data_IF_488305303467
#
_entry.id   IF_488305303467
#
_cell.length_a   1.000
_cell.length_b   1.000
_cell.length_c   1.000
_cell.angle_alpha   90.00
_cell.angle_beta   90.00
_cell.angle_gamma   90.00
#
_symmetry.space_group_name_H-M   'P 1'
#
loop_
_entity.id
_entity.type
_entity.pdbx_description
1 polymer ?
#
# COMPACT_ATOMS: atom_id res chain seq x y z
N UNK A 1 -6.02 7.42 65.89
CA UNK A 1 -6.56 8.05 64.78
C UNK A 1 -5.60 9.14 64.25
N UNK A 2 -5.64 10.47 64.91
CA UNK A 2 -5.15 11.69 64.34
C UNK A 2 -3.70 11.36 63.38
N UNK A 3 -2.67 9.99 64.20
CA UNK A 3 -1.34 10.03 63.21
C UNK A 3 -1.70 9.37 61.85
N UNK A 4 -2.11 8.36 62.14
CA UNK A 4 -2.97 7.79 60.97
C UNK A 4 -3.44 8.47 59.65
N UNK A 5 -4.43 9.28 59.89
CA UNK A 5 -5.13 10.46 59.14
C UNK A 5 -3.74 11.14 58.56
N UNK A 6 -2.75 11.49 59.05
CA UNK A 6 -1.61 12.56 58.96
C UNK A 6 -0.81 11.89 57.84
N UNK A 7 -0.40 10.39 58.16
CA UNK A 7 0.50 9.84 57.37
C UNK A 7 -0.16 9.69 56.14
N UNK A 8 -1.29 9.09 56.56
CA UNK A 8 -2.23 9.27 54.68
C UNK A 8 -2.01 10.56 53.72
N UNK A 9 -2.32 11.25 54.56
CA UNK A 9 -2.24 12.84 54.33
C UNK A 9 -0.95 13.05 53.49
N UNK A 10 0.17 12.65 53.89
CA UNK A 10 1.36 13.02 53.74
C UNK A 10 1.68 11.82 52.39
N UNK A 11 1.30 10.61 52.25
CA UNK A 11 1.68 9.99 51.48
C UNK A 11 0.84 10.62 50.42
N UNK A 12 -0.98 10.74 50.43
CA UNK A 12 -1.37 10.91 49.36
C UNK A 12 -0.60 12.45 48.88
N UNK A 13 -0.18 13.21 49.38
CA UNK A 13 0.54 14.75 49.02
C UNK A 13 1.94 14.19 48.11
N UNK A 14 2.62 13.30 48.63
CA UNK A 14 3.66 12.75 47.75
C UNK A 14 3.46 11.69 46.81
N UNK A 15 2.79 10.72 46.88
CA UNK A 15 2.67 9.71 45.97
C UNK A 15 1.65 10.47 44.53
N UNK A 16 0.53 11.80 44.94
CA UNK A 16 -0.20 11.94 43.60
C UNK A 16 0.06 12.76 43.02
N UNK A 17 1.09 13.52 43.50
CA UNK A 17 2.59 14.79 42.52
C UNK A 17 3.20 13.57 41.75
N UNK A 18 4.04 12.74 42.51
CA UNK A 18 5.07 11.23 41.76
C UNK A 18 3.87 10.98 40.18
N UNK A 19 2.96 10.42 41.29
CA UNK A 19 1.74 9.68 40.01
C UNK A 19 2.03 10.43 38.34
N UNK A 20 1.15 11.81 39.05
CA UNK A 20 1.04 12.99 38.05
C UNK A 20 2.08 13.19 37.26
N UNK A 21 3.46 13.08 37.91
CA UNK A 21 4.55 13.60 36.69
C UNK A 21 4.49 12.33 35.99
N UNK A 22 4.67 11.56 36.65
CA UNK A 22 5.19 10.25 35.53
C UNK A 22 4.35 9.51 34.75
N UNK A 23 2.94 9.68 34.59
CA UNK A 23 1.66 9.64 33.96
C UNK A 23 1.57 10.46 32.66
N UNK A 24 1.42 12.09 32.97
CA UNK A 24 1.31 13.09 32.56
C UNK A 24 2.43 14.10 32.26
N UNK A 25 2.99 13.78 32.74
CA UNK A 25 4.30 15.03 32.64
C UNK A 25 5.39 14.50 32.05
N UNK A 26 6.13 13.57 32.07
CA UNK A 26 7.01 12.99 31.80
C UNK A 26 6.86 12.20 29.95
N UNK A 27 5.59 11.83 30.07
CA UNK A 27 5.29 11.34 28.60
C UNK A 27 5.60 12.43 27.15
N UNK A 28 4.84 13.76 27.74
CA UNK A 28 5.24 14.89 26.83
C UNK A 28 6.84 15.17 26.65
N UNK A 29 7.66 14.97 27.38
CA UNK A 29 8.98 15.01 27.06
C UNK A 29 10.10 14.39 26.39
N UNK A 30 10.77 14.82 25.15
CA UNK A 30 10.83 13.99 23.93
C UNK A 30 12.15 13.32 24.13
N UNK A 31 13.13 13.61 25.37
CA UNK A 31 13.91 12.98 25.71
C UNK A 31 13.48 11.90 26.68
N UNK A 32 12.44 11.78 26.84
CA UNK A 32 11.96 10.28 27.51
C UNK A 32 11.54 9.33 26.39
N UNK A 33 11.77 9.57 24.85
CA UNK A 33 11.95 8.75 24.14
C UNK A 33 13.33 7.82 23.39
N UNK A 34 12.82 6.97 22.88
CA UNK A 34 13.84 6.41 22.06
C UNK A 34 13.53 6.20 20.90
N UNK A 35 14.36 6.05 20.37
CA UNK A 35 14.26 5.37 18.82
C UNK A 35 13.82 4.06 18.39
N UNK A 36 12.97 3.67 17.62
CA UNK A 36 12.92 2.52 17.27
C UNK A 36 14.12 1.49 17.16
N UNK A 37 15.87 1.90 16.35
CA UNK A 37 16.75 1.49 16.82
C UNK A 37 17.13 0.95 17.94
N UNK A 38 16.87 1.64 18.96
CA UNK A 38 17.60 1.64 19.95
C UNK A 38 16.60 0.41 20.69
N UNK A 39 15.04 0.63 20.49
CA UNK A 39 14.15 -0.27 21.09
C UNK A 39 14.59 -1.47 20.53
N UNK A 40 14.64 -1.32 19.35
CA UNK A 40 14.68 -2.92 18.67
C UNK A 40 16.13 -4.27 19.32
N UNK A 41 17.40 -2.98 19.21
CA UNK A 41 18.38 -3.41 20.06
C UNK A 41 18.34 -3.90 21.56
N UNK A 42 17.68 -3.16 21.77
CA UNK A 42 17.35 -3.53 23.60
C UNK A 42 16.24 -5.43 23.85
N UNK A 43 15.36 -5.10 22.56
CA UNK A 43 14.54 -6.20 22.80
C UNK A 43 14.26 -7.54 21.82
N UNK A 44 15.50 -7.15 21.13
CA UNK A 44 15.82 -8.51 19.99
C UNK A 44 15.16 -9.83 20.62
N UNK A 45 14.60 -10.11 21.86
CA UNK A 45 13.86 -11.69 21.85
C UNK A 45 12.68 -11.58 21.49
N UNK A 46 11.43 -10.85 21.38
CA UNK A 46 10.56 -10.35 20.90
C UNK A 46 9.97 -10.06 19.78
N UNK A 47 10.78 -10.11 18.44
CA UNK A 47 10.34 -9.86 17.31
C UNK A 47 10.75 -10.95 16.83
N UNK A 48 9.39 -11.94 16.58
CA UNK A 48 10.17 -13.29 15.70
C UNK A 48 9.08 -12.56 14.10
N UNK A 49 10.53 -11.78 13.52
CA UNK A 49 9.91 -11.27 12.00
C UNK A 49 9.98 -11.97 10.70
N UNK A 50 9.00 -13.70 11.51
CA UNK A 50 8.89 -14.00 10.55
C UNK A 50 7.63 -14.28 9.56
N UNK A 51 6.77 -13.51 10.11
CA UNK A 51 5.21 -13.24 9.76
C UNK A 51 5.06 -11.63 9.63
N UNK A 52 5.33 -11.31 8.31
CA UNK A 52 4.50 -9.89 7.93
C UNK A 52 3.75 -9.49 8.27
N UNK A 53 3.05 -8.36 8.16
CA UNK A 53 1.78 -7.72 8.75
C UNK A 53 0.95 -8.27 7.76
N UNK A 54 -0.47 -9.03 8.27
CA UNK A 54 -1.48 -9.15 7.76
C UNK A 54 -2.19 -8.06 7.16
N UNK A 55 -2.94 -8.00 6.22
CA UNK A 55 -4.13 -6.63 6.10
C UNK A 55 -5.52 -6.92 5.80
N UNK A 56 -6.35 -6.44 5.91
CA UNK A 56 -7.89 -7.01 5.88
C UNK A 56 -8.04 -7.26 4.39
N UNK A 57 -8.69 -7.89 3.76
CA UNK A 57 -8.82 -8.36 2.42
C UNK A 57 -10.27 -9.25 1.92
N UNK A 58 -11.00 -8.74 1.28
CA UNK A 58 -12.16 -9.52 0.89
C UNK A 58 -11.72 -10.94 0.74
N UNK A 59 -10.62 -11.19 0.23
CA UNK A 59 -10.25 -12.85 0.32
C UNK A 59 -9.18 -13.24 1.26
N UNK A 60 -8.89 -14.15 1.59
CA UNK A 60 -7.80 -14.55 2.94
C UNK A 60 -7.97 -16.04 2.87
N UNK A 61 -6.91 -16.16 2.53
CA UNK A 61 -5.97 -17.68 2.70
C UNK A 61 -5.65 -18.22 4.31
N UNK A 62 -6.61 -19.14 4.41
CA UNK A 62 -5.86 -20.10 5.79
C UNK A 62 -5.55 -21.58 5.41
N UNK A 63 -5.38 -22.21 6.61
CA UNK A 63 -4.44 -23.76 6.40
C UNK A 63 -5.46 -24.31 5.79
N UNK A 64 -7.08 -24.43 6.09
CA UNK A 64 -8.01 -25.26 5.35
C UNK A 64 -9.07 -24.84 4.41
N UNK A 65 -8.54 -23.72 4.15
CA UNK A 65 -9.49 -23.07 2.78
C UNK A 65 -9.20 -21.82 2.64
N UNK A 66 -10.08 -21.20 2.27
CA UNK A 66 -9.97 -19.71 1.73
C UNK A 66 -11.16 -18.99 2.50
N UNK A 67 -11.23 -18.36 3.11
CA UNK A 67 -12.48 -17.04 3.30
C UNK A 67 -12.75 -15.80 2.19
N UNK A 68 -13.59 -15.59 1.84
CA UNK A 68 -14.24 -14.89 1.20
C UNK A 68 -15.11 -13.97 1.39
N UNK A 69 -15.77 -12.81 0.87
CA UNK A 69 -16.76 -12.09 1.30
C UNK A 69 -17.50 -11.67 -0.12
N UNK A 70 -18.87 -11.56 0.60
CA UNK A 70 -19.64 -11.16 -0.37
C UNK A 70 -21.07 -10.49 0.50
N UNK A 71 -21.01 -9.01 0.06
CA UNK A 71 -21.74 -8.18 0.90
C UNK A 71 -21.71 -8.51 2.46
N UNK A 72 -22.61 -8.63 2.85
CA UNK A 72 -22.83 -9.14 4.44
C UNK A 72 -22.40 -10.41 4.41
N UNK A 73 -21.63 -11.02 3.42
CA UNK A 73 -21.41 -12.57 3.82
C UNK A 73 -20.46 -13.24 3.89
N UNK A 74 -20.03 -13.77 5.30
CA UNK A 74 -18.85 -14.44 4.98
C UNK A 74 -19.32 -16.10 4.19
N UNK A 75 -18.22 -16.08 3.59
CA UNK A 75 -17.89 -17.54 2.81
C UNK A 75 -17.02 -17.90 2.90
N UNK A 76 -16.84 -19.37 3.07
CA UNK A 76 -15.30 -20.43 3.15
C UNK A 76 -15.71 -21.59 2.09
N UNK A 77 -14.42 -21.70 0.95
CA UNK A 77 -14.29 -22.65 0.17
C UNK A 77 -13.17 -23.61 0.71
N UNK A 78 -13.38 -24.82 0.91
CA UNK A 78 -12.74 -25.80 1.34
C UNK A 78 -11.09 -26.42 0.41
N UNK A 79 -9.99 -26.83 0.72
CA UNK A 79 -8.75 -26.88 -0.13
C UNK A 79 -9.07 -28.14 -0.81
N UNK A 80 -9.98 -28.94 -0.45
CA UNK A 80 -10.05 -30.63 -0.35
C UNK A 80 -10.83 -30.44 -2.07
N UNK A 81 -12.07 -29.66 -2.01
CA UNK A 81 -13.26 -30.34 -2.82
C UNK A 81 -13.60 -29.16 -3.76
N UNK A 82 -13.10 -27.94 -2.97
CA UNK A 82 -13.83 -26.62 -3.66
C UNK A 82 -15.27 -26.03 -2.97
N UNK A 83 -15.61 -27.30 -1.91
CA UNK A 83 -17.34 -26.71 -1.90
C UNK A 83 -17.11 -25.90 -0.83
N UNK A 84 -18.31 -24.87 -1.02
CA UNK A 84 -17.85 -23.51 -0.80
C UNK A 84 -19.27 -23.35 0.32
N UNK A 85 -19.35 -22.77 1.85
CA UNK A 85 -19.50 -22.92 2.87
C UNK A 85 -20.30 -21.35 2.99
N UNK A 86 -21.51 -21.15 3.35
CA UNK A 86 -21.75 -19.50 4.11
C UNK A 86 -21.34 -19.77 5.51
N UNK A 87 -20.31 -19.27 6.25
CA UNK A 87 -19.88 -19.26 8.19
C UNK A 87 -21.28 -18.20 8.68
N UNK A 88 -21.24 -16.67 7.83
CA UNK A 88 -21.95 -16.41 9.08
C UNK A 88 -22.31 -15.35 7.59
N UNK A 89 -23.85 -14.55 8.70
CA UNK A 89 -24.13 -13.29 7.68
C UNK A 89 -24.38 -12.22 8.23
N UNK A 90 -24.26 -10.76 8.48
CA UNK A 90 -24.34 -9.76 9.00
C UNK A 90 -24.87 -8.53 8.33
N UNK A 91 -25.75 -7.57 8.59
CA UNK A 91 -27.09 -7.10 8.15
C UNK A 91 -25.99 -6.08 7.21
N UNK A 92 -25.07 -5.52 7.76
CA UNK A 92 -24.30 -4.49 6.92
C UNK A 92 -22.91 -5.33 6.03
N UNK A 93 -22.59 -4.53 4.96
CA UNK A 93 -21.86 -5.36 4.35
C UNK A 93 -20.30 -5.58 5.10
N UNK A 94 -19.77 -6.46 4.29
CA UNK A 94 -18.20 -6.75 5.53
C UNK A 94 -17.45 -5.96 4.29
N UNK A 95 -16.32 -5.92 4.61
CA UNK A 95 -15.62 -4.76 4.11
C UNK A 95 -14.29 -6.24 3.78
N UNK A 96 -13.89 -6.76 4.73
CA UNK A 96 -12.74 -7.85 4.38
C UNK A 96 -12.89 -8.74 6.12
N UNK A 97 -11.74 -9.67 5.77
CA UNK A 97 -11.57 -10.31 6.42
C UNK A 97 -10.02 -10.46 6.99
N UNK A 98 -9.68 -11.06 8.26
CA UNK A 98 -8.02 -11.48 8.22
C UNK A 98 -8.31 -13.01 9.45
N UNK A 99 -7.37 -13.64 8.59
CA UNK A 99 -7.64 -14.96 9.65
C UNK A 99 -6.39 -15.36 10.13
N UNK A 100 -6.13 -16.15 10.89
CA UNK A 100 -5.22 -16.65 12.03
C UNK A 100 -5.38 -17.57 12.39
N UNK A 101 -5.20 -18.87 12.21
CA UNK A 101 -5.16 -20.15 13.00
C UNK A 101 -6.54 -20.27 12.64
N UNK A 102 -7.61 -20.69 13.47
CA UNK A 102 -9.03 -21.08 13.71
C UNK A 102 -9.95 -19.69 13.86
N UNK A 103 -8.87 -18.47 14.10
CA UNK A 103 -9.59 -17.22 14.29
C UNK A 103 -9.96 -16.63 13.21
N UNK A 104 -11.13 -15.56 12.86
CA UNK A 104 -11.63 -14.84 12.21
C UNK A 104 -11.87 -13.54 12.68
N UNK A 105 -11.51 -12.71 11.78
CA UNK A 105 -12.00 -11.26 12.06
C UNK A 105 -12.42 -10.60 11.06
N UNK A 106 -13.64 -9.85 11.24
CA UNK A 106 -14.40 -9.25 10.07
C UNK A 106 -14.63 -7.58 10.57
N UNK A 107 -14.25 -7.18 9.12
CA UNK A 107 -15.11 -5.34 9.81
C UNK A 107 -16.07 -5.23 9.00
N UNK A 108 -16.95 -4.58 9.95
CA UNK A 108 -18.38 -4.52 9.19
C UNK A 108 -18.32 -2.76 8.21
N UNK A 109 -18.85 -2.28 7.58
CA UNK A 109 -18.72 -1.51 6.49
C UNK A 109 -19.82 -0.35 7.18
N UNK A 110 -20.02 0.30 8.08
CA UNK A 110 -20.63 1.43 8.83
C UNK A 110 -19.87 2.70 8.97
N UNK A 111 -20.16 3.77 9.20
CA UNK A 111 -19.65 5.20 10.20
C UNK A 111 -19.60 4.88 11.64
N UNK A 112 -20.25 3.86 12.05
CA UNK A 112 -19.70 3.11 13.64
C UNK A 112 -19.22 1.46 13.75
N UNK A 113 -18.96 1.15 12.44
CA UNK A 113 -18.08 0.32 12.42
C UNK A 113 -17.80 -0.84 13.30
N UNK A 114 -18.00 -1.96 13.25
CA UNK A 114 -17.73 -2.53 14.44
C UNK A 114 -16.82 -3.94 13.72
N UNK A 115 -15.92 -4.00 14.85
CA UNK A 115 -15.03 -5.17 14.37
C UNK A 115 -15.77 -6.53 15.32
N UNK A 116 -15.54 -7.63 14.13
CA UNK A 116 -16.28 -8.38 15.04
C UNK A 116 -15.45 -9.90 14.88
N UNK A 117 -15.20 -10.81 16.01
CA UNK A 117 -14.36 -12.23 15.97
C UNK A 117 -15.92 -12.94 15.99
N UNK A 118 -15.35 -13.60 14.88
CA UNK A 118 -16.10 -15.42 13.97
C UNK A 118 -15.06 -16.54 15.10
N UNK A 119 -16.39 -17.41 15.77
CA UNK A 119 -15.62 -18.49 16.19
C UNK A 119 -15.80 -19.72 15.55
N UNK A 120 -15.21 -20.83 15.54
CA UNK A 120 -15.65 -22.23 14.92
C UNK A 120 -16.83 -22.38 14.47
N UNK A 121 -17.91 -22.19 15.68
CA UNK A 121 -19.21 -22.50 14.85
C UNK A 121 -19.88 -21.72 14.63
N UNK A 122 -19.39 -19.99 13.89
CA UNK A 122 -19.71 -19.42 12.79
C UNK A 122 -20.73 -18.23 13.71
N UNK A 123 -20.32 -18.14 15.13
CA UNK A 123 -20.99 -17.31 16.29
C UNK A 123 -20.10 -16.17 16.17
N UNK A 124 -21.03 -14.98 15.64
CA UNK A 124 -20.50 -13.51 15.37
C UNK A 124 -20.49 -12.95 17.08
N UNK A 125 -18.91 -12.44 17.83
CA UNK A 125 -19.04 -11.63 18.44
C UNK A 125 -18.33 -10.36 18.24
N UNK A 126 -19.09 -9.70 19.08
CA UNK A 126 -18.55 -8.00 18.21
C UNK A 126 -17.45 -8.19 19.41
N UNK A 127 -16.33 -7.08 19.43
CA UNK A 127 -15.29 -7.02 20.41
C UNK A 127 -14.26 -5.85 20.29
N UNK A 128 -14.69 -5.28 19.11
CA UNK A 128 -14.65 -3.07 18.76
C UNK A 128 -15.45 -2.19 18.35
N UNK A 129 -15.49 -1.10 18.78
CA UNK A 129 -16.27 -0.34 17.83
C UNK A 129 -15.05 0.92 17.38
N UNK A 130 -14.68 0.14 15.76
CA UNK A 130 -13.68 0.92 15.21
C UNK A 130 -13.72 0.68 13.55
N UNK A 131 -13.49 1.57 12.96
CA UNK A 131 -13.82 2.05 11.69
C UNK A 131 -12.53 2.07 10.71
N UNK A 132 -11.37 1.65 11.26
CA UNK A 132 -9.74 1.81 10.77
C UNK A 132 -9.63 1.01 9.48
N UNK A 133 -9.15 1.00 8.23
CA UNK A 133 -8.17 -0.12 7.93
C UNK A 133 -7.73 -0.88 8.89
N UNK A 134 -8.24 -2.52 8.74
CA UNK A 134 -7.12 -3.28 9.97
C UNK A 134 -6.14 -4.33 9.77
N UNK A 135 -5.41 -4.48 10.28
CA UNK A 135 -4.05 -5.05 10.32
C UNK A 135 -4.34 -5.95 11.06
N UNK A 136 -3.24 -7.26 11.03
CA UNK A 136 -2.65 -7.86 11.95
C UNK A 136 -0.84 -8.15 12.16
N UNK A 137 -0.57 -8.17 13.18
CA UNK A 137 0.87 -8.28 13.42
C UNK A 137 0.94 -9.07 14.72
N UNK A 138 1.75 -10.59 14.83
CA UNK A 138 1.41 -11.35 15.75
C UNK A 138 0.09 -11.56 16.57
N UNK A 139 0.04 -11.55 17.83
CA UNK A 139 -1.65 -11.74 18.47
C UNK A 139 -2.59 -10.37 18.63
N UNK A 140 -2.08 -9.25 17.60
CA UNK A 140 -2.55 -7.93 18.43
C UNK A 140 -3.26 -7.54 16.78
N UNK A 141 -4.34 -7.29 17.15
CA UNK A 141 -5.11 -5.94 15.65
C UNK A 141 -4.84 -4.77 16.06
N UNK A 142 -4.45 -4.25 14.74
CA UNK A 142 -4.18 -2.24 14.47
C UNK A 142 -5.58 -1.90 13.46
N UNK A 143 -5.88 -0.84 13.96
CA UNK A 143 -6.43 -0.59 12.96
C UNK A 143 -6.59 1.20 12.70
N UNK A 144 -6.13 1.71 12.13
CA UNK A 144 -5.81 2.83 11.00
C UNK A 144 -6.63 3.53 10.14
N UNK A 145 -7.33 5.16 10.69
CA UNK A 145 -8.09 6.25 10.07
C UNK A 145 -7.72 6.88 10.42
N UNK A 146 -8.21 8.27 10.05
CA UNK A 146 -7.75 9.71 10.66
C UNK A 146 -8.68 10.37 11.56
N UNK A 147 -9.84 9.31 11.99
CA UNK A 147 -10.53 10.03 12.94
C UNK A 147 -9.78 9.43 14.40
N UNK A 148 -8.88 8.73 14.29
CA UNK A 148 -8.88 7.80 15.52
C UNK A 148 -7.37 7.59 15.24
N UNK A 149 -6.78 7.87 14.34
CA UNK A 149 -5.37 7.49 14.07
C UNK A 149 -5.05 6.15 14.61
N UNK A 150 -3.75 5.78 15.18
CA UNK A 150 -3.32 4.16 14.88
C UNK A 150 -4.31 3.81 16.64
N UNK A 151 -4.76 2.71 16.22
CA UNK A 151 -5.12 1.72 17.46
C UNK A 151 -4.68 0.28 17.63
N UNK A 152 -4.11 -0.49 18.55
CA UNK A 152 -4.17 -1.38 18.87
C UNK A 152 -5.09 -2.48 20.04
N UNK A 153 -5.17 -3.10 19.72
CA UNK A 153 -6.20 -4.17 20.20
C UNK A 153 -5.64 -6.02 20.46
N UNK A 154 -6.09 -6.36 21.41
CA UNK A 154 -5.75 -7.42 21.52
C UNK A 154 -6.99 -8.28 20.73
N UNK A 155 -6.89 -9.32 20.63
CA UNK A 155 -7.58 -10.65 20.03
C UNK A 155 -9.39 -10.43 21.23
N UNK A 156 -9.29 -10.09 22.55
CA UNK A 156 -10.69 -9.89 23.26
C UNK A 156 -11.23 -8.86 22.31
N UNK A 157 -10.16 -7.61 22.10
CA UNK A 157 -10.97 -6.13 21.14
C UNK A 157 -10.60 -5.29 22.52
N UNK A 158 -10.03 -6.04 23.70
CA UNK A 158 -9.21 -4.57 24.93
C UNK A 158 -8.16 -3.66 24.01
N UNK A 159 -8.54 -2.58 24.05
CA UNK A 159 -7.67 -1.51 23.66
C UNK A 159 -6.19 -1.44 24.12
N UNK A 160 -4.91 -1.80 23.35
CA UNK A 160 -3.60 -1.81 24.09
C UNK A 160 -3.11 -0.38 24.33
N UNK A 161 -3.46 0.05 22.77
CA UNK A 161 -3.11 1.78 22.64
C UNK A 161 -4.12 2.52 21.82
N UNK A 162 -3.74 3.62 22.07
CA UNK A 162 -4.36 4.65 20.92
C UNK A 162 -3.13 6.08 20.93
N UNK A 163 -3.08 5.93 19.48
CA UNK A 163 -2.23 7.41 18.90
C UNK A 163 -2.91 8.28 18.09
N UNK A 164 -3.21 9.64 17.76
CA UNK A 164 -4.00 10.51 16.83
C UNK A 164 -3.12 11.17 16.37
N UNK A 165 -2.05 11.35 16.86
CA UNK A 165 -0.93 11.64 15.88
C UNK A 165 -0.23 11.18 14.59
N UNK A 166 -1.11 10.27 14.11
CA UNK A 166 -0.36 9.60 12.75
C UNK A 166 -1.43 10.04 11.23
N UNK A 167 -2.32 10.34 11.49
CA UNK A 167 -2.61 10.82 10.04
C UNK A 167 -3.85 11.88 10.36
N UNK A 168 -3.57 13.30 9.74
CA UNK A 168 -4.60 14.14 9.18
C UNK A 168 -4.16 14.23 7.84
N UNK A 169 -5.12 13.61 6.71
CA UNK A 169 -5.68 13.54 5.44
C UNK A 169 -4.99 12.41 4.90
N UNK A 170 -4.47 11.22 4.74
CA UNK A 170 -4.35 10.37 3.69
C UNK A 170 -5.16 9.39 2.68
N UNK A 171 -4.80 9.39 1.40
CA UNK A 171 -5.15 8.68 0.73
C UNK A 171 -5.26 7.06 0.51
N UNK A 172 -3.74 6.55 1.13
CA UNK A 172 -3.53 5.17 1.11
C UNK A 172 -2.51 5.20 2.25
N UNK A 173 -2.67 4.02 3.39
CA UNK A 173 -1.83 3.75 3.72
C UNK A 173 -1.74 2.04 4.22
N UNK A 174 0.05 1.60 4.75
CA UNK A 174 0.18 0.86 5.06
C UNK A 174 0.96 0.92 6.93
N UNK A 175 0.89 -0.60 7.15
CA UNK A 175 1.68 -0.37 8.31
C UNK A 175 2.98 -1.86 8.50
N UNK A 176 3.72 -1.42 8.79
CA UNK A 176 5.25 -2.26 9.47
C UNK A 176 5.51 -2.21 10.43
N UNK A 177 5.91 -3.25 11.78
CA UNK A 177 6.91 -3.12 12.71
C UNK A 177 6.48 -1.34 13.65
N UNK A 178 5.31 -1.40 13.60
CA UNK A 178 4.37 0.04 13.91
C UNK A 178 4.88 1.17 13.27
N UNK A 179 5.81 1.23 12.02
CA UNK A 179 5.81 2.36 11.67
C UNK A 179 4.02 2.61 10.09
N UNK A 180 4.15 3.60 10.18
CA UNK A 180 3.10 4.11 9.12
C UNK A 180 3.79 4.58 7.69
N UNK A 181 3.51 4.08 6.64
CA UNK A 181 4.06 4.56 5.39
C UNK A 181 2.65 4.80 4.56
N UNK A 182 2.46 6.46 4.07
CA UNK A 182 0.93 6.41 3.59
C UNK A 182 1.38 7.84 2.48
N UNK A 183 0.60 7.95 2.01
CA UNK A 183 0.57 8.88 0.67
C UNK A 183 0.06 10.39 1.46
N UNK A 184 0.04 11.51 1.61
CA UNK A 184 -0.50 12.69 1.99
C UNK A 184 -1.38 13.28 0.84
N UNK A 185 -2.62 13.52 0.75
CA UNK A 185 -3.43 14.11 0.22
C UNK A 185 -3.00 15.32 -0.76
N UNK A 186 -2.51 16.49 0.47
CA UNK A 186 -2.45 17.67 -0.36
C UNK A 186 -0.82 18.18 -1.82
N UNK A 187 -0.03 17.30 -1.10
CA UNK A 187 0.75 17.64 -2.65
C UNK A 187 1.62 15.97 -3.11
N UNK A 188 0.41 15.07 -2.77
CA UNK A 188 1.01 13.64 -3.06
C UNK A 188 2.35 13.03 -2.63
N UNK A 189 2.54 13.39 -2.26
CA UNK A 189 4.18 13.06 -0.99
C UNK A 189 3.99 11.57 -0.33
N UNK A 190 4.88 11.56 -0.59
CA UNK A 190 5.42 9.89 0.25
C UNK A 190 5.92 10.65 1.76
N UNK A 191 4.86 9.51 2.87
CA UNK A 191 5.86 9.58 4.12
C UNK A 191 5.83 8.93 5.09
N UNK A 192 6.47 8.68 6.06
CA UNK A 192 6.95 7.79 6.63
C UNK A 192 6.50 8.03 8.38
N UNK A 193 6.24 7.76 9.05
CA UNK A 193 5.74 7.87 10.64
C UNK A 193 6.76 7.20 11.29
N UNK A 194 7.68 7.58 11.68
CA UNK A 194 8.65 6.15 12.20
C UNK A 194 8.51 6.31 14.04
N UNK A 195 8.43 4.98 14.31
CA UNK A 195 7.98 5.17 16.20
C UNK A 195 9.18 5.47 17.34
N UNK A 196 8.61 6.20 18.12
CA UNK A 196 9.50 6.80 19.07
C UNK A 196 8.59 6.28 20.79
N UNK A 197 9.52 5.12 21.52
CA UNK A 197 8.90 4.95 22.56
C UNK A 197 9.35 5.08 23.29
N UNK A 198 8.30 5.37 24.25
CA UNK A 198 8.54 5.96 25.82
C UNK A 198 9.03 4.77 26.60
N UNK A 199 9.94 5.03 27.62
CA UNK A 199 11.13 4.78 27.97
C UNK A 199 10.57 3.98 29.61
N UNK A 200 9.09 4.34 29.58
CA UNK A 200 8.93 3.47 30.93
C UNK A 200 7.13 3.21 30.52
N UNK A 201 6.88 3.17 29.32
CA UNK A 201 5.57 2.47 28.93
C UNK A 201 6.02 2.02 27.16
N UNK A 202 5.95 0.98 27.11
CA UNK A 202 6.28 0.82 25.54
C UNK A 202 4.81 0.70 24.23
N UNK A 203 4.07 0.97 25.31
CA UNK A 203 2.71 0.94 24.75
C UNK A 203 1.93 2.59 24.63
N UNK A 204 3.16 3.26 25.11
CA UNK A 204 3.25 5.21 24.27
C UNK A 204 4.46 5.26 23.29
N UNK A 205 3.59 5.65 22.02
CA UNK A 205 4.51 5.96 20.93
C UNK A 205 4.24 6.96 20.65
N UNK A 206 5.33 7.97 20.20
CA UNK A 206 5.57 9.48 19.35
C UNK A 206 6.06 9.04 18.05
N UNK A 207 5.47 9.76 17.21
CA UNK A 207 6.02 9.61 15.67
C UNK A 207 6.81 10.66 15.02
N UNK A 208 7.79 10.15 14.80
CA UNK A 208 8.68 11.59 14.24
C UNK A 208 8.52 10.83 12.65
N UNK A 209 7.66 12.25 12.10
CA UNK A 209 7.59 12.14 10.71
C UNK A 209 8.79 12.50 9.93
N UNK A 210 8.41 11.75 8.56
CA UNK A 210 9.60 11.76 7.16
C UNK A 210 9.26 11.92 6.03
N UNK A 211 9.54 12.82 5.21
CA UNK A 211 9.22 12.38 3.45
C UNK A 211 10.33 11.01 3.16
N UNK A 212 9.75 10.94 2.43
CA UNK A 212 10.11 9.53 1.67
C UNK A 212 10.25 10.55 -0.26
N UNK A 213 12.18 10.67 -0.13
CA UNK A 213 11.86 11.59 -1.79
C UNK A 213 12.62 10.19 -2.40
N UNK A 214 11.32 9.72 -3.77
CA UNK A 214 12.12 9.28 -4.61
C UNK A 214 12.78 9.41 -6.11
N UNK A 215 12.17 11.24 -5.82
CA UNK A 215 12.68 11.92 -7.18
C UNK A 215 14.18 12.76 -7.26
N UNK A 216 15.30 12.90 -8.16
CA UNK A 216 16.60 13.15 -8.40
C UNK A 216 16.32 13.29 -9.54
N UNK A 217 17.32 14.62 -9.18
CA UNK A 217 17.46 15.97 -9.95
C UNK A 217 19.31 15.36 -10.28
N UNK A 218 20.14 15.33 -11.59
CA UNK A 218 21.57 14.99 -11.51
C UNK A 218 22.14 16.31 -12.03
N UNK A 219 21.23 17.40 -12.84
CA UNK A 219 21.91 18.82 -13.86
C UNK A 219 20.81 19.79 -12.81
N UNK A 220 22.20 20.82 -13.00
CA UNK A 220 21.29 21.90 -12.48
C UNK A 220 19.82 22.55 -13.17
N UNK A 221 18.81 22.34 -12.35
CA UNK A 221 17.23 22.70 -12.64
C UNK A 221 17.32 23.90 -13.68
N UNK A 222 16.59 24.15 -14.80
CA UNK A 222 16.69 24.99 -15.88
C UNK A 222 15.23 26.11 -15.09
N UNK A 223 15.68 27.24 -15.68
CA UNK A 223 14.39 28.11 -14.87
C UNK A 223 12.77 28.00 -14.88
N UNK A 224 12.88 27.05 -15.62
CA UNK A 224 11.37 26.11 -15.88
C UNK A 224 11.03 25.23 -14.94
N UNK A 225 12.11 24.51 -14.35
CA UNK A 225 12.19 23.61 -13.11
C UNK A 225 12.01 24.20 -11.90
N UNK A 226 10.98 23.46 -11.34
CA UNK A 226 10.46 24.10 -9.89
C UNK A 226 11.72 23.69 -8.94
N UNK A 227 12.33 23.16 -9.31
CA UNK A 227 13.58 22.07 -8.21
C UNK A 227 14.71 22.95 -7.73
N UNK A 228 15.20 22.95 -6.73
CA UNK A 228 15.82 23.78 -6.24
C UNK A 228 17.74 23.30 -6.44
N UNK A 229 18.47 24.22 -6.76
CA UNK A 229 20.18 23.93 -7.26
C UNK A 229 20.30 22.90 -6.11
N UNK A 230 20.45 23.51 -4.83
CA UNK A 230 20.87 22.50 -3.55
C UNK A 230 20.76 21.22 -3.50
N UNK A 231 19.62 21.00 -4.24
CA UNK A 231 19.36 19.24 -3.97
C UNK A 231 19.35 18.76 -5.04
N UNK A 232 20.38 19.29 -5.90
CA UNK A 232 21.47 18.39 -6.98
C UNK A 232 22.06 17.00 -6.97
N UNK A 233 22.00 15.65 -6.76
CA UNK A 233 23.35 14.93 -6.86
C UNK A 233 23.96 15.09 -7.77
N UNK A 234 25.35 13.71 -7.49
CA UNK A 234 25.41 13.11 -8.66
C UNK A 234 25.11 11.69 -8.93
N UNK A 235 25.29 11.20 -9.81
CA UNK A 235 24.99 10.01 -10.25
C UNK A 235 25.20 9.00 -9.69
N UNK A 236 24.20 8.52 -9.16
CA UNK A 236 24.09 7.27 -7.88
C UNK A 236 23.91 6.15 -8.84
N UNK A 237 23.10 4.73 -8.26
CA UNK A 237 23.51 3.49 -8.61
C UNK A 237 22.19 3.63 -9.24
N UNK A 238 20.91 4.15 -8.82
CA UNK A 238 20.17 4.32 -10.18
C UNK A 238 19.84 4.70 -11.12
N UNK A 239 20.59 5.90 -11.20
CA UNK A 239 21.07 7.00 -12.61
C UNK A 239 21.65 6.05 -13.47
N UNK A 240 22.80 5.53 -12.87
CA UNK A 240 23.59 4.46 -13.24
C UNK A 240 22.79 3.28 -14.47
N UNK A 241 22.33 2.53 -13.05
CA UNK A 241 21.06 1.85 -14.03
C UNK A 241 20.02 1.82 -14.91
N UNK A 242 19.16 2.96 -14.52
CA UNK A 242 18.30 3.40 -15.60
C UNK A 242 18.68 3.93 -16.80
N UNK A 243 19.97 4.65 -16.62
CA UNK A 243 20.35 5.47 -17.92
C UNK A 243 21.20 4.30 -18.75
N UNK A 244 21.58 3.19 -18.78
CA UNK A 244 22.01 1.75 -19.19
C UNK A 244 21.04 1.22 -19.64
N UNK A 245 19.86 1.15 -18.73
CA UNK A 245 18.45 0.35 -19.94
C UNK A 245 18.23 1.55 -20.51
N UNK A 246 17.57 2.51 -20.84
CA UNK A 246 17.28 3.07 -21.51
C UNK A 246 18.39 3.29 -22.95
N UNK A 247 19.38 3.26 -23.06
CA UNK A 247 20.54 3.35 -23.86
C UNK A 247 20.71 2.20 -24.44
N UNK A 248 20.35 1.06 -23.33
CA UNK A 248 21.52 -0.26 -24.16
C UNK A 248 20.05 -0.97 -24.63
N UNK A 249 19.01 -0.87 -23.91
CA UNK A 249 17.90 -2.11 -24.06
C UNK A 249 17.25 -1.98 -24.96
N UNK A 250 17.11 -0.57 -25.63
CA UNK A 250 15.76 -0.34 -26.44
C UNK A 250 14.29 -0.36 -25.91
N UNK A 251 14.00 0.05 -24.67
CA UNK A 251 13.16 -0.33 -23.82
C UNK A 251 11.71 0.08 -24.34
N UNK A 252 11.81 1.48 -24.50
CA UNK A 252 11.28 2.51 -25.06
C UNK A 252 11.03 2.80 -26.67
N UNK A 253 10.12 3.11 -27.49
CA UNK A 253 9.95 3.07 -28.60
C UNK A 253 10.22 4.65 -28.34
N UNK A 254 11.70 5.11 -29.56
CA UNK A 254 12.09 6.31 -29.57
C UNK A 254 11.28 7.22 -31.01
N UNK A 255 10.10 7.65 -30.32
CA UNK A 255 9.16 8.05 -31.04
C UNK A 255 9.78 9.31 -31.62
N UNK A 256 11.02 10.21 -31.46
CA UNK A 256 10.83 11.30 -31.92
C UNK A 256 12.70 10.95 -32.54
N UNK A 257 13.11 10.36 -33.06
CA UNK A 257 14.29 9.63 -33.65
C UNK A 257 15.40 10.82 -33.11
N UNK A 258 15.56 11.26 -31.67
CA UNK A 258 16.33 12.08 -31.23
C UNK A 258 17.96 10.86 -30.82
N UNK A 259 18.94 11.40 -31.21
CA UNK A 259 19.64 10.61 -30.71
C UNK A 259 20.48 10.65 -29.32
N UNK A 260 19.99 10.20 -28.23
CA UNK A 260 20.36 10.26 -27.22
C UNK A 260 22.22 10.21 -26.79
N UNK A 261 23.02 10.15 -27.49
CA UNK A 261 23.84 10.40 -27.39
C UNK A 261 24.14 12.46 -27.19
N UNK A 262 23.39 12.72 -27.85
CA UNK A 262 23.51 14.46 -27.44
C UNK A 262 22.95 14.85 -26.10
N UNK A 263 22.42 13.72 -25.87
CA UNK A 263 21.70 14.23 -23.87
C UNK A 263 22.75 13.81 -23.31
N UNK A 264 22.86 14.57 -21.63
CA UNK A 264 22.85 13.97 -20.52
C UNK A 264 22.08 13.38 -19.48
N UNK A 265 21.27 12.81 -18.56
CA UNK A 265 20.59 12.41 -18.01
C UNK A 265 20.39 13.68 -17.03
N UNK A 266 19.13 14.13 -16.36
CA UNK A 266 18.93 15.17 -15.98
C UNK A 266 18.21 15.03 -14.47
N UNK A 267 17.42 14.16 -14.61
CA UNK A 267 16.10 13.90 -13.61
C UNK A 267 15.91 12.36 -13.91
N UNK A 268 15.39 11.76 -12.96
CA UNK A 268 14.89 10.27 -12.57
C UNK A 268 13.64 11.18 -11.59
N UNK A 269 12.23 10.98 -11.70
CA UNK A 269 11.14 11.51 -10.93
C UNK A 269 10.50 10.14 -11.03
N UNK A 270 9.59 9.71 -9.54
CA UNK A 270 9.34 8.45 -9.62
C UNK A 270 7.42 9.16 -9.17
N UNK A 271 7.00 9.15 -9.78
CA UNK A 271 5.26 9.90 -9.09
C UNK A 271 4.25 8.89 -8.71
N UNK A 272 4.31 8.37 -7.51
CA UNK A 272 3.61 7.09 -6.48
C UNK A 272 2.20 7.16 -6.66
N UNK A 273 1.51 6.93 -7.33
CA UNK A 273 0.03 6.85 -7.43
C UNK A 273 -0.64 6.22 -6.66
N UNK A 274 0.03 4.52 -5.98
CA UNK A 274 -0.58 3.79 -5.00
C UNK A 274 0.55 2.79 -4.73
N UNK A 275 0.40 2.11 -3.80
CA UNK A 275 0.99 1.14 -2.67
C UNK A 275 0.36 -0.37 -2.39
N UNK A 276 1.04 -1.14 -2.32
CA UNK A 276 1.05 -2.60 -1.14
C UNK A 276 1.10 -2.57 0.06
N UNK A 277 0.15 -3.27 0.56
CA UNK A 277 1.27 -3.68 1.84
C UNK A 277 2.40 -3.90 1.82
N UNK A 278 2.92 -4.51 2.81
CA UNK A 278 4.28 -5.18 3.31
C UNK A 278 4.76 -6.87 3.06
N UNK A 279 4.72 -7.09 1.48
CA UNK A 279 5.33 -8.24 0.99
C UNK A 279 6.57 -9.03 0.86
N UNK A 280 6.81 -10.04 1.30
CA UNK A 280 8.07 -10.59 1.84
C UNK A 280 9.49 -9.12 2.09
N UNK A 281 9.22 -8.20 2.84
CA UNK A 281 10.11 -7.12 3.08
C UNK A 281 9.95 -6.06 1.90
N UNK A 282 9.20 -6.33 1.12
CA UNK A 282 8.95 -5.17 0.22
C UNK A 282 7.47 -4.46 0.54
N UNK A 283 7.96 -3.08 -0.25
CA UNK A 283 6.25 -2.64 -0.57
C UNK A 283 6.49 -2.34 -2.17
N UNK A 284 5.48 -2.51 -2.55
CA UNK A 284 5.28 -2.36 -4.06
C UNK A 284 4.79 -1.39 -4.77
N UNK A 285 4.91 -0.58 -5.16
CA UNK A 285 5.04 1.25 -5.46
C UNK A 285 4.22 1.03 -7.19
N UNK A 286 3.34 0.96 -7.52
CA UNK A 286 2.63 1.55 -8.65
C UNK A 286 2.64 3.35 -8.98
N UNK A 287 3.01 3.38 -10.14
CA UNK A 287 3.47 4.69 -10.74
C UNK A 287 4.16 4.99 -11.96
N UNK A 288 4.41 6.47 -12.37
CA UNK A 288 4.64 6.81 -13.34
C UNK A 288 6.23 7.21 -12.98
N UNK A 289 7.27 6.54 -13.53
CA UNK A 289 8.89 6.97 -13.45
C UNK A 289 9.17 8.23 -14.59
N UNK A 290 8.88 9.19 -14.79
CA UNK A 290 9.16 10.10 -15.86
C UNK A 290 11.24 10.58 -15.89
N UNK A 291 11.69 9.82 -16.63
CA UNK A 291 13.23 9.73 -16.98
C UNK A 291 13.23 11.52 -17.84
N UNK A 292 14.25 12.43 -17.77
CA UNK A 292 14.25 13.24 -18.15
C UNK A 292 15.89 13.69 -18.99
N UNK A 293 16.13 13.60 -19.89
CA UNK A 293 17.32 13.84 -20.54
C UNK A 293 17.26 15.29 -20.77
N UNK A 294 18.50 16.02 -21.01
CA UNK A 294 18.91 16.97 -21.65
C UNK A 294 20.03 17.80 -22.37
N UNK A 295 19.68 18.29 -23.60
CA UNK A 295 20.54 18.17 -24.73
C UNK A 295 21.71 19.37 -24.23
N UNK A 296 23.11 18.19 -24.45
CA UNK A 296 24.46 18.62 -24.14
C UNK A 296 24.59 20.17 -24.54
N UNK A 297 24.27 20.61 -25.88
CA UNK A 297 24.37 22.20 -26.17
C UNK A 297 23.39 23.01 -25.68
N UNK A 298 22.28 22.44 -24.48
CA UNK A 298 21.17 23.82 -24.75
C UNK A 298 21.72 24.93 -24.13
N UNK A 299 22.14 25.06 -23.26
CA UNK A 299 23.05 26.49 -22.91
C UNK A 299 23.50 27.07 -24.35
N UNK A 300 24.16 26.77 -24.96
CA UNK A 300 24.69 27.80 -26.02
C UNK A 300 23.39 27.77 -27.42
N UNK A 301 22.72 26.44 -27.50
CA UNK A 301 21.25 26.51 -28.60
C UNK A 301 20.74 27.76 -27.95
N UNK A 302 20.05 27.95 -26.65
CA UNK A 302 19.20 28.50 -26.10
C UNK A 302 19.52 29.98 -26.26
N UNK A 303 20.84 30.64 -25.96
CA UNK A 303 21.66 31.84 -26.26
C UNK A 303 21.30 32.38 -27.91
N UNK A 304 21.30 31.65 -28.78
CA UNK A 304 21.53 32.03 -29.97
C UNK A 304 19.53 32.07 -30.28
N UNK A 305 18.68 31.63 -29.30
CA UNK A 305 16.84 32.00 -29.56
C UNK A 305 16.42 33.19 -30.10
N UNK A 306 15.38 33.45 -30.79
CA UNK A 306 14.98 34.45 -30.91
C UNK A 306 13.27 34.29 -29.45
N UNK A 307 13.29 35.34 -29.19
CA UNK A 307 11.59 35.88 -28.30
C UNK A 307 10.32 34.98 -28.69
N UNK A 308 10.41 35.16 -30.09
CA UNK A 308 9.36 34.29 -30.91
C UNK A 308 9.47 32.16 -30.72
N UNK A 309 10.52 31.68 -30.67
CA UNK A 309 10.83 30.62 -30.53
C UNK A 309 10.82 30.60 -29.09
N UNK A 310 10.85 30.85 -27.99
CA UNK A 310 11.15 31.08 -26.38
C UNK A 310 9.31 29.80 -26.02
N UNK A 311 8.60 29.83 -26.59
CA UNK A 311 7.07 29.38 -25.63
C UNK A 311 7.18 28.15 -25.74
N UNK A 312 8.21 27.24 -26.41
CA UNK A 312 8.14 25.69 -26.99
C UNK A 312 9.59 25.16 -26.57
N UNK A 313 10.10 26.22 -25.60
CA UNK A 313 11.68 25.58 -25.80
C UNK A 313 12.31 24.33 -25.26
N UNK A 314 11.15 24.00 -23.98
CA UNK A 314 11.47 22.63 -22.89
C UNK A 314 11.16 21.61 -23.68
N UNK A 315 10.35 20.81 -25.28
CA UNK A 315 10.47 19.81 -25.69
C UNK A 315 11.77 19.59 -27.10
N UNK A 316 11.84 21.05 -27.06
CA UNK A 316 12.97 21.26 -28.04
C UNK A 316 14.53 20.65 -27.78
N UNK A 317 14.58 21.08 -26.11
CA UNK A 317 15.74 20.44 -25.57
C UNK A 317 16.21 19.22 -24.52
N UNK A 318 15.02 18.80 -24.04
CA UNK A 318 14.34 17.87 -23.68
C UNK A 318 14.28 16.41 -24.43
N UNK A 319 14.47 15.33 -24.11
CA UNK A 319 13.85 14.00 -23.98
C UNK A 319 13.36 13.19 -22.81
N UNK A 320 12.37 13.04 -23.33
CA UNK A 320 11.18 12.93 -21.65
C UNK A 320 11.09 11.38 -22.19
N UNK A 321 10.78 10.55 -21.13
CA UNK A 321 10.59 8.64 -21.14
C UNK A 321 9.55 9.11 -19.89
N UNK A 322 8.68 8.01 -19.99
CA UNK A 322 7.48 8.17 -19.07
C UNK A 322 7.46 6.93 -19.21
N UNK A 323 7.30 6.04 -17.75
CA UNK A 323 7.42 4.53 -17.37
C UNK A 323 6.29 4.22 -16.60
N UNK A 324 5.09 3.75 -16.98
CA UNK A 324 4.01 3.10 -15.70
C UNK A 324 4.65 2.29 -15.54
N UNK A 325 4.70 1.70 -14.65
CA UNK A 325 5.26 0.27 -14.21
C UNK A 325 5.22 0.32 -12.44
N UNK A 326 4.94 -0.99 -11.39
CA UNK A 326 5.23 -1.34 -10.60
C UNK A 326 7.00 -1.08 -9.88
N UNK A 327 7.06 -0.17 -9.52
CA UNK A 327 8.27 -0.61 -8.94
C UNK A 327 8.21 -1.74 -7.44
N UNK A 328 9.49 -2.03 -6.61
CA UNK A 328 9.41 -2.09 -5.22
C UNK A 328 10.46 -1.66 -4.52
N UNK A 329 10.45 -0.93 -3.41
CA UNK A 329 11.34 -0.82 -2.29
C UNK A 329 11.63 -1.63 -1.09
N UNK A 330 12.58 -2.26 -0.41
CA UNK A 330 12.95 -2.78 0.89
C UNK A 330 12.53 -1.86 1.58
N UNK A 331 11.97 -2.61 2.64
CA UNK A 331 11.58 -2.39 3.76
C UNK A 331 13.10 -1.52 4.80
N UNK A 332 13.72 -2.35 4.34
CA UNK A 332 15.18 -1.78 4.72
C UNK A 332 15.50 -0.57 4.60
N UNK A 333 15.34 -0.14 3.50
CA UNK A 333 16.06 1.18 2.52
C UNK A 333 14.68 2.00 3.10
N UNK A 334 13.03 1.81 3.27
CA UNK A 334 12.56 2.94 3.70
C UNK A 334 12.41 3.27 5.25
N UNK A 335 13.43 2.18 6.30
CA UNK A 335 13.55 2.61 7.95
C UNK A 335 14.39 3.55 7.79
N UNK A 336 15.52 3.71 6.89
CA UNK A 336 16.71 4.11 6.98
C UNK A 336 16.36 5.25 6.44
N UNK A 337 15.55 5.46 5.48
CA UNK A 337 14.94 6.88 4.90
C UNK A 337 14.97 8.65 5.97
N UNK A 338 15.44 9.39 5.44
CA UNK A 338 15.58 10.67 6.22
C UNK A 338 14.91 11.70 5.26
N UNK A 339 14.64 13.00 5.64
CA UNK A 339 14.46 13.99 5.34
C UNK A 339 15.64 14.97 4.10
N UNK A 340 16.47 14.14 4.36
CA UNK A 340 17.88 14.24 4.14
C UNK A 340 18.85 13.68 2.68
N UNK A 341 17.50 12.44 2.41
CA UNK A 341 18.18 11.00 1.42
C UNK A 341 17.16 10.78 0.61
N UNK A 342 17.38 10.01 -0.54
CA UNK A 342 16.95 9.33 -1.31
C UNK A 342 17.08 8.41 -1.39
N UNK A 343 15.58 7.72 -1.79
CA UNK A 343 15.47 6.05 -1.33
C UNK A 343 15.61 5.29 -2.43
N UNK A 344 16.70 4.35 -2.52
CA UNK A 344 16.37 3.76 -3.55
C UNK A 344 15.38 2.74 -4.03
N UNK A 345 15.06 2.35 -5.36
CA UNK A 345 13.80 1.28 -5.92
C UNK A 345 14.10 0.81 -6.57
N UNK A 346 13.54 -0.62 -7.01
CA UNK A 346 13.65 -0.99 -8.94
C UNK A 346 12.16 -1.43 -9.27
N UNK A 347 12.57 -1.37 -10.75
CA UNK A 347 11.58 -1.80 -11.40
C UNK A 347 10.73 -3.16 -11.38
N UNK A 348 9.64 -3.65 -11.33
CA UNK A 348 9.03 -5.08 -11.19
C UNK A 348 9.23 -5.94 -13.01
N UNK A 349 8.42 -4.51 -13.27
CA UNK A 349 8.25 -5.15 -14.93
C UNK A 349 9.65 -4.80 -16.07
N UNK A 350 10.09 -5.59 -16.75
CA UNK A 350 10.66 -5.11 -17.64
C UNK A 350 10.02 -4.61 -18.97
N UNK A 351 8.96 -5.02 -19.36
CA UNK A 351 8.28 -4.14 -20.82
C UNK A 351 6.77 -3.73 -20.16
N UNK A 352 6.68 -2.36 -20.49
CA UNK A 352 5.57 -1.37 -19.93
C UNK A 352 4.30 -1.96 -20.82
N UNK A 353 4.77 -2.76 -21.94
CA UNK A 353 3.34 -3.06 -22.40
C UNK A 353 2.47 -3.91 -22.36
N UNK A 354 1.51 -3.32 -21.24
CA UNK A 354 0.07 -3.90 -20.59
C UNK A 354 -1.15 -3.60 -21.96
N UNK A 355 -1.99 -4.11 -22.04
CA UNK A 355 -2.76 -3.58 -22.35
C UNK A 355 -3.97 -3.06 -21.55
N UNK A 356 -5.01 -2.06 -21.90
CA UNK A 356 -5.55 -1.37 -21.29
C UNK A 356 -5.18 -0.68 -20.17
N UNK A 357 -5.83 0.51 -19.41
CA UNK A 357 -5.92 1.50 -18.60
C UNK A 357 -6.00 0.70 -17.14
N UNK A 358 -4.70 0.56 -16.43
CA UNK A 358 -4.18 -0.27 -15.54
C UNK A 358 -5.17 0.60 -14.29
N UNK A 359 -5.76 -0.97 -13.88
CA UNK A 359 -6.83 -0.40 -12.49
C UNK A 359 -6.38 -0.57 -10.85
N UNK A 360 -5.72 -1.33 -10.44
CA UNK A 360 -5.68 -1.87 -9.69
C UNK A 360 -4.48 -3.12 -9.68
N UNK A 361 -3.62 -3.42 -8.64
CA UNK A 361 -2.44 -4.91 -8.33
C UNK A 361 -2.50 -4.87 -7.04
N UNK A 362 -2.11 -6.54 -6.78
CA UNK A 362 -1.68 -6.66 -5.59
C UNK A 362 -0.80 -7.87 -6.05
N UNK A 363 0.05 -8.45 -5.13
CA UNK A 363 1.42 -9.34 -5.15
C UNK A 363 0.81 -10.14 -4.28
N UNK A 364 1.19 -11.27 -4.76
CA UNK A 364 1.38 -12.73 -3.78
C UNK A 364 2.27 -13.70 -4.24
N UNK A 365 3.69 -13.33 -2.92
CA UNK A 365 4.71 -14.35 -3.07
C UNK A 365 5.74 -13.61 -4.13
N UNK A 366 6.33 -14.46 -5.09
CA UNK A 366 6.75 -14.21 -6.06
C UNK A 366 6.02 -13.39 -7.49
N UNK A 367 5.12 -13.35 -7.09
CA UNK A 367 4.05 -12.82 -8.80
C UNK A 367 3.20 -11.41 -7.93
N UNK A 368 3.18 -10.18 -9.01
CA UNK A 368 2.79 -9.02 -9.10
C UNK A 368 1.67 -9.43 -10.06
N UNK A 369 -0.05 -9.54 -9.73
CA UNK A 369 -0.99 -9.61 -10.43
C UNK A 369 -1.86 -8.19 -10.94
N UNK A 370 -1.97 -7.59 -12.03
CA UNK A 370 -2.42 -6.59 -12.77
C UNK A 370 -3.49 -7.02 -13.45
N UNK A 371 -4.82 -5.83 -12.86
CA UNK A 371 -6.24 -5.82 -13.74
C UNK A 371 -5.85 -4.67 -14.47
N UNK A 372 -6.15 -5.00 -15.38
CA UNK A 372 -6.70 -3.67 -16.23
C UNK A 372 -8.04 -3.99 -17.18
N UNK A 373 -8.53 -2.72 -17.78
CA UNK A 373 -9.06 -2.62 -18.31
C UNK A 373 -9.36 -1.76 -19.64
N UNK A 374 -10.21 -2.25 -20.75
CA UNK A 374 -10.05 -1.49 -22.15
C UNK A 374 -10.32 0.06 -21.78
N UNK A 375 -9.98 1.23 -22.75
CA UNK A 375 -9.74 2.49 -22.56
C UNK A 375 -11.25 2.66 -22.34
N UNK A 376 -11.87 3.84 -21.23
CA UNK A 376 -13.12 4.26 -21.13
C UNK A 376 -13.99 4.64 -22.37
N UNK A 377 -14.95 4.75 -22.98
CA UNK A 377 -15.75 4.87 -24.16
C UNK A 377 -17.00 5.08 -24.02
N UNK A 378 -17.67 6.70 -24.21
CA UNK A 378 -18.94 7.11 -23.86
C UNK A 378 -20.21 5.85 -24.11
N UNK A 379 -19.30 5.22 -24.97
CA UNK A 379 -20.99 4.38 -25.32
C UNK A 379 -20.72 2.77 -23.91
N UNK A 380 -22.28 2.53 -24.19
CA UNK A 380 -22.42 1.76 -23.48
C UNK A 380 -22.09 0.32 -24.08
N UNK A 381 -20.62 -0.76 -23.38
CA UNK A 381 -20.45 -1.78 -24.37
C UNK A 381 -19.49 -1.85 -23.19
N UNK A 382 -19.79 -4.01 -23.32
CA UNK A 382 -18.86 -4.36 -22.31
C UNK A 382 -17.03 -3.89 -23.03
N UNK A 383 -16.92 -3.78 -21.35
CA UNK A 383 -14.93 -3.74 -21.63
C UNK A 383 -14.48 -4.67 -21.15
N UNK A 384 -13.25 -5.14 -22.16
CA UNK A 384 -12.46 -6.44 -21.52
C UNK A 384 -11.66 -5.97 -19.94
N UNK A 385 -11.75 -7.34 -19.97
CA UNK A 385 -11.23 -7.06 -18.19
C UNK A 385 -9.86 -8.10 -18.47
N UNK A 386 -8.38 -7.30 -18.31
CA UNK A 386 -7.21 -8.15 -19.01
C UNK A 386 -6.94 -8.75 -17.43
N UNK A 387 -5.85 -9.73 -17.16
CA UNK A 387 -4.82 -9.87 -16.20
C UNK A 387 -3.63 -10.40 -16.31
N UNK A 388 -2.83 -9.49 -15.95
CA UNK A 388 -1.52 -9.62 -16.37
C UNK A 388 -0.85 -10.30 -14.97
N UNK A 389 0.35 -11.37 -15.17
CA UNK A 389 1.02 -11.79 -14.07
C UNK A 389 2.50 -11.38 -14.32
N UNK A 390 3.12 -11.06 -13.45
CA UNK A 390 4.37 -10.02 -13.63
C UNK A 390 5.64 -11.28 -12.61
N UNK A 391 6.25 -11.58 -13.16
CA UNK A 391 7.37 -12.85 -12.19
C UNK A 391 8.27 -11.72 -11.72
N UNK A 392 8.48 -11.61 -10.15
CA UNK A 392 9.18 -10.99 -9.86
C UNK A 392 10.81 -10.62 -9.93
N UNK A 393 10.83 -11.94 -10.17
CA UNK A 393 12.46 -12.36 -10.18
C UNK A 393 12.95 -12.16 -11.23
N UNK A 394 12.13 -12.51 -11.92
CA UNK A 394 12.82 -12.40 -13.92
C UNK A 394 12.06 -10.97 -14.54
N UNK A 395 10.82 -10.05 -14.05
CA UNK A 395 10.31 -9.07 -14.79
C UNK A 395 9.85 -9.30 -15.67
N UNK A 396 9.92 -10.44 -16.21
CA UNK A 396 8.43 -10.59 -17.22
C UNK A 396 7.04 -10.78 -16.94
N UNK A 397 5.99 -10.42 -17.86
CA UNK A 397 4.56 -10.14 -17.72
C UNK A 397 4.17 -11.33 -18.65
N UNK A 398 3.15 -11.84 -18.06
CA UNK A 398 2.10 -12.40 -19.41
C UNK A 398 1.17 -12.48 -18.76
N UNK A 399 -0.20 -12.36 -19.68
CA UNK A 399 -1.56 -12.24 -20.23
C UNK A 399 -2.22 -13.71 -19.35
N UNK A 400 -2.24 -13.88 -18.50
CA UNK A 400 -2.96 -14.84 -17.78
C UNK A 400 -4.32 -15.18 -17.95
N UNK A 401 -5.34 -13.85 -18.13
CA UNK A 401 -6.77 -14.31 -18.57
C UNK A 401 -7.12 -13.05 -19.05
N UNK A 402 -8.17 -12.95 -19.74
CA UNK A 402 -8.79 -12.22 -20.62
C UNK A 402 -10.13 -12.59 -20.65
N UNK A 403 -11.45 -11.52 -20.11
CA UNK A 403 -12.91 -11.83 -20.69
C UNK A 403 -13.37 -10.97 -20.73
N UNK A 404 -15.01 -10.42 -21.37
CA UNK A 404 -15.79 -9.42 -21.72
C UNK A 404 -16.16 -9.06 -20.02
N UNK A 405 -16.21 -7.97 -19.04
CA UNK A 405 -16.92 -7.83 -17.77
C UNK A 405 -18.25 -8.39 -17.99
N UNK A 406 -18.79 -8.51 -16.70
CA UNK A 406 -20.40 -8.97 -16.38
C UNK A 406 -20.63 -7.81 -16.88
N UNK A 407 -20.64 -6.68 -15.74
CA UNK A 407 -21.40 -5.36 -15.93
C UNK A 407 -21.16 -4.28 -16.65
N UNK A 408 -22.06 -3.80 -17.29
CA UNK A 408 -22.19 -2.39 -17.93
C UNK A 408 -21.69 -1.68 -16.60
N UNK A 409 -20.66 -0.80 -17.46
CA UNK A 409 -21.11 0.69 -16.59
C UNK A 409 -18.99 0.70 -16.17
N UNK A 410 -19.01 1.89 -14.97
CA UNK A 410 -17.72 2.28 -14.53
C UNK A 410 -17.23 1.68 -13.19
N UNK A 411 -17.75 0.90 -12.76
CA UNK A 411 -17.03 0.54 -11.34
C UNK A 411 -15.92 -0.41 -11.71
N UNK A 412 -15.20 0.02 -10.93
CA UNK A 412 -13.81 -0.92 -10.99
C UNK A 412 -13.93 -2.02 -10.74
N UNK A 413 -12.81 -2.76 -11.27
CA UNK A 413 -13.13 -4.49 -10.50
C UNK A 413 -11.98 -4.36 -9.90
N UNK A 414 -11.98 -5.61 -8.97
CA UNK A 414 -11.02 -5.85 -8.16
C UNK A 414 -10.58 -7.12 -8.06
N UNK A 415 -8.97 -7.57 -7.93
CA UNK A 415 -8.66 -8.60 -7.55
C UNK A 415 -7.75 -8.80 -6.52
N UNK A 416 -7.63 -10.45 -6.05
CA UNK A 416 -7.24 -10.61 -4.76
C UNK A 416 -6.30 -12.16 -4.96
N UNK A 417 -5.36 -12.31 -4.56
CA UNK A 417 -4.82 -13.92 -4.95
C UNK A 417 -4.85 -14.81 -4.14
N UNK A 418 -4.84 -15.73 -4.21
CA UNK A 418 -4.53 -16.85 -2.53
C UNK A 418 -3.31 -17.70 -3.49
N UNK A 419 -2.88 -18.49 -2.62
CA UNK A 419 -1.68 -20.05 -2.90
C UNK A 419 -1.76 -20.36 -4.52
N UNK A 420 -3.15 -20.80 -4.54
CA UNK A 420 -3.84 -21.24 -5.87
C UNK A 420 -4.65 -20.68 -6.95
N UNK A 421 -5.25 -19.36 -5.64
CA UNK A 421 -6.10 -18.57 -7.37
C UNK A 421 -6.22 -17.25 -6.96
N UNK A 422 -6.65 -16.73 -8.17
CA UNK A 422 -7.19 -15.35 -8.39
C UNK A 422 -8.67 -15.07 -8.17
N UNK A 423 -9.27 -14.17 -8.02
CA UNK A 423 -10.55 -13.85 -7.42
C UNK A 423 -10.40 -12.32 -7.91
N UNK A 424 -11.62 -12.28 -9.15
CA UNK A 424 -12.49 -11.19 -9.89
C UNK A 424 -13.60 -10.97 -8.89
N UNK A 425 -13.28 -9.67 -8.78
CA UNK A 425 -15.01 -8.48 -8.57
C UNK A 425 -15.39 -8.22 -8.66
N UNK A 426 -16.00 -8.51 -9.80
CA UNK A 426 -16.86 -7.53 -10.69
C UNK A 426 -18.35 -6.77 -9.93
N UNK A 427 -18.01 -5.10 -10.47
CA UNK A 427 -19.21 -4.98 -9.69
C UNK A 427 -20.00 -3.88 -10.70
N UNK A 428 -21.67 -3.52 -10.99
CA UNK A 428 -22.35 -2.73 -11.52
C UNK A 428 -23.33 -2.24 -10.84
N UNK A 429 -23.83 -1.58 -11.75
CA UNK A 429 -24.96 -0.46 -11.03
C UNK A 429 -24.88 0.30 -9.72
N UNK A 430 -23.33 0.73 -9.48
CA UNK A 430 -22.58 1.39 -8.42
C UNK A 430 -22.98 0.71 -6.80
N UNK A 431 -22.31 -0.65 -7.30
CA UNK A 431 -22.36 -1.41 -6.37
C UNK A 431 -23.35 -2.20 -5.91
N UNK A 432 -24.61 -2.39 -6.45
CA UNK A 432 -25.53 -2.82 -6.29
C UNK A 432 -25.85 -4.85 -6.69
N UNK A 433 -25.27 -4.54 -7.89
CA UNK A 433 -24.67 -5.89 -8.53
C UNK A 433 -23.24 -6.12 -8.00
N UNK A 434 -23.13 -7.44 -7.68
CA UNK A 434 -21.84 -7.82 -7.34
C UNK A 434 -21.53 -9.35 -7.72
N UNK A 435 -20.52 -9.65 -8.96
CA UNK A 435 -20.22 -11.15 -8.61
C UNK A 435 -18.64 -11.39 -8.62
N UNK A 436 -18.46 -12.89 -7.93
CA UNK A 436 -17.24 -13.14 -8.36
C UNK A 436 -16.78 -13.88 -8.91
N UNK A 437 -15.63 -13.92 -10.29
CA UNK A 437 -14.94 -15.03 -10.54
C UNK A 437 -13.57 -15.42 -9.96
N UNK A 438 -13.73 -16.79 -9.76
CA UNK A 438 -12.43 -17.27 -9.75
C UNK A 438 -11.33 -18.22 -10.75
N UNK A 439 -9.89 -17.67 -10.95
CA UNK A 439 -8.99 -19.02 -12.09
C UNK A 439 -8.19 -19.14 -11.24
N UNK A 440 -7.42 -20.39 -11.56
CA UNK A 440 -6.11 -20.54 -11.34
C UNK A 440 -4.45 -19.58 -11.53
N UNK A 441 -3.43 -19.57 -10.71
CA UNK A 441 -2.95 -18.56 -11.14
C UNK A 441 -2.38 -18.15 -12.05
N UNK A 442 -2.37 -19.32 -13.30
CA UNK A 442 -2.13 -19.75 -14.81
C UNK A 442 -2.95 -19.26 -15.12
N UNK A 443 -4.21 -18.54 -14.95
CA UNK A 443 -5.48 -18.20 -15.79
C UNK A 443 -6.16 -19.36 -16.41
N UNK A 444 -5.95 -20.67 -16.05
CA UNK A 444 -6.83 -21.56 -16.15
C UNK A 444 -8.19 -21.62 -15.56
N UNK A 445 -8.71 -22.94 -15.75
CA UNK A 445 -10.11 -23.31 -15.03
C UNK A 445 -10.88 -21.89 -14.68
N UNK A 446 -11.66 -20.21 -15.61
CA UNK A 446 -12.30 -20.19 -14.62
C UNK A 446 -13.58 -20.70 -14.35
N UNK A 447 -14.12 -20.21 -13.35
CA UNK A 447 -15.48 -20.56 -12.23
C UNK A 447 -15.99 -19.32 -11.99
N UNK A 448 -17.08 -19.13 -12.31
CA UNK A 448 -18.03 -18.10 -11.73
C UNK A 448 -18.54 -18.68 -10.53
N UNK A 449 -17.91 -18.11 -9.45
CA UNK A 449 -18.27 -18.69 -7.43
C UNK A 449 -19.43 -17.86 -7.49
N UNK A 450 -19.44 -16.99 -7.30
CA UNK A 450 -21.25 -16.01 -7.43
C UNK A 450 -21.47 -15.34 -8.43
N UNK A 451 -23.26 -15.58 -8.37
CA UNK A 451 -23.42 -14.68 -9.45
C UNK A 451 -23.81 -13.42 -9.23
N UNK A 452 -24.75 -13.10 -10.12
CA UNK A 452 -25.02 -11.23 -9.95
C UNK A 452 -26.07 -11.19 -8.91
N UNK A 453 -26.82 -12.07 -8.54
CA UNK A 453 -27.69 -12.25 -7.74
C UNK A 453 -26.99 -12.48 -6.31
N UNK A 454 -26.23 -12.84 -6.38
CA UNK A 454 -25.55 -13.65 -4.83
C UNK A 454 -25.39 -15.33 -4.78
N UNK A 455 -26.34 -16.07 -5.73
CA UNK A 455 -26.23 -17.44 -5.51
C UNK A 455 -24.68 -17.73 -5.72
N UNK A 456 -24.46 -18.89 -4.48
CA UNK A 456 -23.25 -19.82 -5.19
C UNK A 456 -23.70 -20.71 -6.23
N UNK A 457 -22.73 -20.50 -7.51
CA UNK A 457 -23.31 -21.12 -8.48
C UNK A 457 -22.09 -22.13 -8.93
N UNK A 458 -20.63 -21.98 -9.06
CA UNK A 458 -19.39 -22.98 -9.30
C UNK A 458 -19.58 -23.14 -10.79
N UNK A 459 -19.99 -22.31 -11.53
CA UNK A 459 -19.81 -22.76 -13.11
C UNK A 459 -18.70 -22.64 -13.95
N UNK A 460 -18.09 -22.88 -14.91
CA UNK A 460 -17.09 -22.91 -15.53
C UNK A 460 -17.47 -21.81 -16.48
N UNK A 461 -16.77 -20.96 -16.71
CA UNK A 461 -16.99 -19.44 -18.03
C UNK A 461 -15.99 -19.83 -18.97
N UNK A 462 -16.48 -19.34 -19.97
CA UNK A 462 -16.03 -19.34 -21.42
C UNK A 462 -14.88 -18.13 -21.87
#
# INVERSE_FOLDING_TARGET
>A
MRKIIFTWVVVVAIVLPIFVLIFYTLPKIDSMYISSDTYKQKNKSNQDGKNGVKVISKVEQSENGIYFVYKGRLMYMENSDGNINEICKIPSEIVGVLAKDNTVFLRECDNVASIYKVNANGEIVKIANDSGKMYMEGENIYTLNARHGLRKYDFSGKMIFSNKEALDFTTSHTIFDDYIFYKWYQNERIALSVPQYYRLDVNKIKYLLHEVKFSRYYLEPEEWDSYNRENVIEYDDLAKEVDKEVRTEGMYDQVDGKDLGNYDLQSIELSVWNFSDEVDRYIYLYGNQKITYLDKEYKRKSEEMTLEEEDNNREKFTYQINVKAVFRISIDEIKNSSNETYVNYERVSKSPDISGDWSRFIVDKNNVYVINEDEYTDKEAYRNLYIYSIDVKTGLNKEVYKKKRFFLGNDSSEIFATDKYIFIYEYGDYGEKQCITRINRDGSNPILVMDGNGEVVMKPIQ
#
